data_IF_372485511300
#
_entry.id   IF_372485511300
#
_cell.length_a   1.000
_cell.length_b   1.000
_cell.length_c   1.000
_cell.angle_alpha   90.00
_cell.angle_beta   90.00
_cell.angle_gamma   90.00
#
_symmetry.space_group_name_H-M   'P 1'
#
loop_
_entity.id
_entity.type
_entity.pdbx_description
1 polymer ?
#
# COMPACT_ATOMS: atom_id res chain seq x y z
N UNK A 1 -14.96 6.97 -9.66
CA UNK A 1 -13.98 7.15 -8.56
C UNK A 1 -12.67 7.48 -8.65
N UNK A 2 -12.04 8.43 -8.04
CA UNK A 2 -10.62 8.67 -8.55
C UNK A 2 -10.16 7.93 -6.60
N UNK A 3 -9.07 7.20 -6.88
CA UNK A 3 -8.60 5.89 -6.08
C UNK A 3 -7.69 7.20 -5.16
N UNK A 4 -7.48 7.13 -3.44
CA UNK A 4 -6.64 7.65 -2.80
C UNK A 4 -5.68 6.66 -2.48
N UNK A 5 -4.21 6.29 -2.83
CA UNK A 5 -3.33 5.04 -2.19
C UNK A 5 -2.52 5.44 -1.24
N UNK A 6 -2.18 4.80 -0.17
CA UNK A 6 -1.44 5.38 0.85
C UNK A 6 -0.30 3.82 0.66
N UNK A 7 0.68 3.98 0.57
CA UNK A 7 1.76 2.84 0.43
C UNK A 7 2.43 3.34 1.43
N UNK A 8 2.74 2.07 2.97
CA UNK A 8 3.71 1.82 3.73
C UNK A 8 4.93 1.41 3.38
N UNK A 9 5.78 1.87 3.51
CA UNK A 9 7.18 2.08 3.03
C UNK A 9 7.25 2.75 1.62
N UNK A 10 9.54 2.65 1.81
CA UNK A 10 9.35 3.68 0.91
C UNK A 10 10.61 2.53 0.29
N UNK A 11 10.54 1.36 0.38
CA UNK A 11 11.89 0.53 -0.37
C UNK A 11 11.46 0.24 -1.95
N UNK A 12 12.04 -0.94 -2.14
CA UNK A 12 12.56 -1.17 -3.42
C UNK A 12 10.91 -1.73 -4.34
N UNK A 13 9.73 -1.90 -3.19
CA UNK A 13 8.61 -2.69 -3.75
C UNK A 13 7.75 -1.54 -3.97
N UNK A 14 8.02 -0.51 -2.84
CA UNK A 14 7.42 0.58 -3.13
C UNK A 14 7.84 1.61 -4.29
N UNK A 15 8.80 1.44 -4.77
CA UNK A 15 9.79 2.18 -6.24
C UNK A 15 9.03 1.23 -7.53
N UNK A 16 8.97 0.06 -7.16
CA UNK A 16 8.21 -0.75 -8.37
C UNK A 16 6.72 -0.32 -8.61
N UNK A 17 6.22 -0.27 -7.42
CA UNK A 17 4.85 0.00 -7.46
C UNK A 17 4.36 1.14 -8.14
N UNK A 18 5.31 2.77 -7.92
CA UNK A 18 5.44 4.09 -8.10
C UNK A 18 5.19 4.26 -9.79
N UNK A 19 6.58 3.13 -10.00
CA UNK A 19 6.93 3.82 -11.16
C UNK A 19 5.50 2.83 -12.57
N UNK A 20 5.12 1.70 -12.16
CA UNK A 20 3.75 1.37 -12.64
C UNK A 20 2.97 1.91 -12.61
N UNK A 21 2.64 2.90 -11.91
CA UNK A 21 1.32 4.19 -11.14
C UNK A 21 1.70 4.75 -12.06
N UNK A 22 2.74 5.61 -12.00
CA UNK A 22 3.64 6.63 -13.15
C UNK A 22 2.80 6.08 -14.14
N UNK A 23 3.11 4.76 -14.95
CA UNK A 23 3.75 4.08 -16.38
C UNK A 23 1.83 4.26 -16.74
N UNK A 24 0.89 3.66 -15.90
CA UNK A 24 -0.46 3.74 -16.09
C UNK A 24 -1.11 4.93 -16.36
N UNK A 25 -0.52 6.13 -15.60
CA UNK A 25 -1.18 7.50 -15.25
C UNK A 25 -0.37 8.30 -16.56
N UNK A 26 0.79 8.49 -17.12
CA UNK A 26 1.77 9.00 -18.00
C UNK A 26 1.29 8.41 -19.18
N UNK A 27 1.45 7.12 -19.40
CA UNK A 27 1.38 6.59 -21.08
C UNK A 27 -0.19 6.32 -21.42
N UNK A 28 -0.45 5.48 -20.45
CA UNK A 28 -2.05 5.04 -20.97
C UNK A 28 -2.96 6.12 -20.14
N UNK A 29 -2.49 7.06 -19.68
CA UNK A 29 -4.09 8.07 -19.73
C UNK A 29 -5.36 7.45 -19.07
N UNK A 30 -4.75 6.67 -18.08
CA UNK A 30 -5.93 6.15 -16.97
C UNK A 30 -6.05 6.94 -15.98
N UNK A 31 -7.65 8.12 -15.87
CA UNK A 31 -7.09 8.39 -14.87
C UNK A 31 -7.88 7.69 -13.18
N UNK A 32 -7.11 6.82 -12.90
CA UNK A 32 -7.87 5.98 -12.11
C UNK A 32 -7.48 6.77 -10.67
N UNK A 33 -6.08 6.73 -10.21
CA UNK A 33 -5.78 7.67 -9.00
C UNK A 33 -5.83 8.64 -8.59
N UNK A 34 -6.13 9.18 -8.24
CA UNK A 34 -6.27 10.98 -7.45
C UNK A 34 -5.12 11.36 -6.76
N UNK A 35 -4.39 10.42 -5.76
CA UNK A 35 -3.48 10.70 -5.45
C UNK A 35 -2.73 9.60 -5.00
N UNK A 36 -0.75 9.53 -4.50
CA UNK A 36 -0.29 8.45 -4.41
C UNK A 36 0.30 9.18 -3.27
N UNK A 37 0.59 8.79 -1.49
CA UNK A 37 1.22 8.94 -0.51
C UNK A 37 2.20 7.97 -0.04
N UNK A 38 3.46 7.87 -0.21
CA UNK A 38 4.03 6.60 0.45
C UNK A 38 4.83 7.46 1.92
N UNK A 39 5.12 6.69 2.74
CA UNK A 39 5.15 6.65 4.11
C UNK A 39 6.35 6.61 4.24
N UNK A 40 8.03 6.94 4.81
CA UNK A 40 8.89 5.89 5.46
C UNK A 40 9.23 6.89 6.42
N UNK A 41 9.81 5.82 7.57
CA UNK A 41 10.36 5.89 8.53
C UNK A 41 11.70 6.84 8.52
N UNK A 42 12.81 7.04 7.73
CA UNK A 42 13.84 7.63 7.87
C UNK A 42 13.88 8.60 5.73
N UNK A 43 13.74 9.62 6.46
CA UNK A 43 13.90 11.03 6.01
C UNK A 43 15.08 11.01 4.60
N UNK A 44 15.71 10.65 5.73
CA UNK A 44 17.65 10.50 4.74
C UNK A 44 17.25 9.46 3.59
N UNK A 45 16.64 8.51 3.58
CA UNK A 45 16.06 7.69 2.73
C UNK A 45 15.01 7.79 1.88
N UNK A 46 14.15 8.84 1.76
CA UNK A 46 13.45 9.35 1.44
C UNK A 46 14.13 10.05 0.39
N UNK A 47 14.71 11.27 0.66
CA UNK A 47 15.90 12.28 -0.48
C UNK A 47 16.48 11.39 -1.88
N UNK A 48 17.11 10.30 -0.94
CA UNK A 48 17.69 9.47 -1.82
C UNK A 48 16.68 8.79 -2.72
N UNK A 49 15.22 8.45 -2.36
CA UNK A 49 14.73 7.80 -3.48
C UNK A 49 13.71 8.13 -4.34
N UNK A 50 13.60 10.11 -4.05
CA UNK A 50 12.54 11.05 -4.80
C UNK A 50 12.63 10.14 -6.29
N UNK A 51 13.84 10.37 -7.39
CA UNK A 51 13.58 9.74 -8.47
C UNK A 51 12.88 8.14 -8.43
N UNK A 52 12.97 7.58 -7.53
CA UNK A 52 12.24 6.46 -7.57
C UNK A 52 11.07 6.35 -7.55
N UNK A 53 10.18 7.20 -6.75
CA UNK A 53 8.92 7.52 -6.23
C UNK A 53 8.37 9.21 -6.83
N UNK A 54 8.71 9.12 -8.10
CA UNK A 54 8.21 10.10 -9.13
C UNK A 54 6.01 10.17 -8.69
N UNK A 55 5.80 11.29 -8.48
CA UNK A 55 4.44 11.77 -8.21
C UNK A 55 3.53 11.22 -7.27
N UNK A 56 5.09 11.19 -6.16
CA UNK A 56 4.19 10.36 -5.37
C UNK A 56 4.45 11.81 -4.12
N UNK A 57 3.82 11.48 -3.23
CA UNK A 57 3.91 12.31 -1.87
C UNK A 57 4.50 11.58 -0.95
N UNK A 58 5.41 12.24 -0.75
CA UNK A 58 6.62 11.45 0.59
C UNK A 58 6.63 12.08 1.63
N UNK A 59 5.91 11.00 2.33
CA UNK A 59 5.76 11.50 4.15
C UNK A 59 6.05 11.28 5.32
N UNK A 60 6.66 11.59 6.27
CA UNK A 60 7.20 11.30 7.63
C UNK A 60 6.76 11.34 8.72
N UNK A 61 5.90 11.47 8.06
CA UNK A 61 4.40 12.01 9.80
C UNK A 61 4.29 10.69 10.18
N UNK A 62 3.31 10.46 11.53
CA UNK A 62 2.60 8.99 12.22
C UNK A 62 1.90 8.67 11.02
N UNK A 63 1.85 7.19 11.18
CA UNK A 63 1.27 6.81 10.02
C UNK A 63 -0.24 6.97 9.82
N UNK A 64 -0.58 6.68 11.02
CA UNK A 64 -2.08 6.74 11.92
C UNK A 64 -2.44 8.83 10.98
N UNK A 65 -1.75 9.61 11.52
CA UNK A 65 -2.04 10.87 11.14
C UNK A 65 -1.95 10.93 9.99
N UNK A 66 -1.10 10.35 9.03
CA UNK A 66 -1.13 10.51 7.44
C UNK A 66 -2.53 9.82 7.20
N UNK A 67 -2.72 8.81 7.59
CA UNK A 67 -3.73 7.48 6.98
C UNK A 67 -5.64 8.72 7.79
N UNK A 68 -5.79 9.07 8.49
CA UNK A 68 -6.86 10.23 8.89
C UNK A 68 -6.60 11.47 7.98
N UNK A 69 -5.82 11.78 7.45
CA UNK A 69 -5.49 12.81 6.70
C UNK A 69 -5.82 12.61 5.77
N UNK A 70 -5.52 11.69 4.57
CA UNK A 70 -5.33 11.66 3.50
C UNK A 70 -6.75 9.88 2.63
N UNK A 71 -7.28 9.69 4.01
CA UNK A 71 -8.46 8.95 3.31
C UNK A 71 -8.33 8.28 2.64
N UNK A 72 -7.32 7.56 2.57
CA UNK A 72 -6.89 6.24 1.64
C UNK A 72 -8.04 5.23 1.49
N UNK A 73 -8.23 5.20 -0.03
CA UNK A 73 -8.86 4.02 -0.63
C UNK A 73 -8.37 2.85 -1.00
N UNK A 74 -7.17 2.19 -1.13
CA UNK A 74 -6.22 1.89 -0.90
C UNK A 74 -4.86 1.69 0.04
N UNK A 75 -4.96 0.94 0.57
CA UNK A 75 -3.69 0.68 1.01
C UNK A 75 -2.91 -0.51 1.26
N UNK A 76 -1.81 0.04 1.25
CA UNK A 76 -0.06 -0.92 0.20
C UNK A 76 0.40 -1.26 1.30
N UNK A 77 0.64 -2.23 1.66
CA UNK A 77 1.63 -2.29 2.93
C UNK A 77 2.90 -3.37 1.85
N UNK A 78 4.00 -2.48 2.28
CA UNK A 78 5.31 -2.65 1.38
C UNK A 78 6.40 -2.52 2.02
N UNK A 79 6.41 -3.05 3.47
CA UNK A 79 7.83 -3.54 4.40
C UNK A 79 8.08 -4.54 4.91
N UNK A 80 9.01 -4.80 5.46
CA UNK A 80 9.38 -6.11 5.45
C UNK A 80 8.89 -6.87 6.83
N UNK A 81 8.62 -8.35 6.50
CA UNK A 81 7.38 -8.81 7.27
C UNK A 81 7.19 -8.78 8.56
N UNK A 82 8.27 -8.43 9.54
CA UNK A 82 8.76 -7.96 10.85
C UNK A 82 7.53 -6.76 11.41
N UNK A 83 8.66 -5.40 10.08
CA UNK A 83 7.44 -4.35 10.43
C UNK A 83 5.87 -4.21 10.09
N UNK A 84 5.32 -5.25 9.07
CA UNK A 84 4.00 -5.16 8.53
C UNK A 84 3.17 -6.19 9.66
N UNK A 85 3.18 -7.08 10.20
CA UNK A 85 2.86 -7.57 11.69
C UNK A 85 2.69 -6.42 13.00
N UNK A 86 3.66 -5.53 13.36
CA UNK A 86 3.97 -4.68 13.90
C UNK A 86 2.67 -3.37 14.11
N UNK A 87 3.34 -3.01 12.26
CA UNK A 87 2.05 -1.89 11.96
C UNK A 87 0.10 -2.38 11.53
N UNK A 88 0.64 -3.60 11.23
CA UNK A 88 -1.17 -3.99 11.21
C UNK A 88 -1.53 -3.76 12.52
N UNK A 89 -0.90 -4.28 13.91
CA UNK A 89 -1.33 -4.87 15.01
C UNK A 89 -1.46 -3.21 15.75
N UNK A 90 -0.56 -2.18 15.35
CA UNK A 90 -0.63 -1.24 16.43
C UNK A 90 -1.24 -0.14 15.63
N UNK A 91 -1.33 0.09 14.54
CA UNK A 91 -1.90 1.20 13.47
C UNK A 91 -3.03 0.80 12.48
N UNK A 92 -3.00 0.06 11.72
CA UNK A 92 -4.33 -0.79 10.50
C UNK A 92 -5.34 -1.02 11.60
N UNK A 93 -5.44 -1.84 12.42
CA UNK A 93 -6.23 -2.57 13.07
C UNK A 93 -6.73 -1.26 14.19
N UNK A 94 -6.50 -0.18 15.13
CA UNK A 94 -7.34 0.59 14.97
C UNK A 94 -7.58 1.42 14.40
N UNK A 95 -7.02 2.07 13.12
CA UNK A 95 -7.77 2.39 12.19
C UNK A 95 -9.08 2.00 11.61
N UNK A 96 -8.88 0.39 11.00
CA UNK A 96 -10.51 0.07 10.65
C UNK A 96 -11.00 -0.13 11.81
N UNK A 97 -11.21 -0.28 12.86
CA UNK A 97 -12.11 0.35 13.97
C UNK A 97 -12.69 1.63 14.00
N UNK A 98 -11.61 2.52 13.90
CA UNK A 98 -11.92 3.77 14.16
C UNK A 98 -12.97 3.81 12.73
N UNK A 99 -12.82 3.66 11.86
CA UNK A 99 -13.81 3.80 10.40
C UNK A 99 -14.80 3.33 10.62
N UNK A 100 -14.90 1.96 11.34
CA UNK A 100 -16.19 1.22 11.32
C UNK A 100 -17.15 2.09 12.32
N UNK A 101 -16.80 2.39 13.37
CA UNK A 101 -17.28 3.48 14.44
C UNK A 101 -18.57 4.58 14.26
N UNK A 102 -17.25 4.92 12.70
CA UNK A 102 -18.18 6.14 12.30
C UNK A 102 -18.45 6.08 10.82
N UNK A 103 -18.88 4.15 10.54
CA UNK A 103 -19.64 4.19 9.78
C UNK A 103 -19.08 4.70 8.47
N UNK A 104 -18.07 4.84 8.56
CA UNK A 104 -17.03 5.24 7.28
C UNK A 104 -16.58 3.78 6.50
N UNK A 105 -15.95 3.97 4.65
CA UNK A 105 -15.93 3.18 3.96
C UNK A 105 -14.97 2.87 4.17
N UNK A 106 -14.13 1.11 4.35
CA UNK A 106 -12.79 0.61 4.77
C UNK A 106 -12.07 0.73 3.44
N UNK A 107 -10.97 0.78 3.44
CA UNK A 107 -10.05 0.49 2.50
C UNK A 107 -9.36 -0.68 2.06
N UNK A 108 -9.49 -1.06 0.89
CA UNK A 108 -8.57 -2.35 0.46
C UNK A 108 -7.18 -2.45 1.10
N UNK A 109 -7.05 -3.43 1.30
CA UNK A 109 -5.42 -3.46 1.98
C UNK A 109 -4.78 -4.52 0.89
N UNK A 110 -3.80 -4.66 0.62
CA UNK A 110 -2.71 -4.66 -0.31
C UNK A 110 -1.52 -5.07 0.32
N UNK A 111 -0.97 -5.95 0.07
CA UNK A 111 0.16 -6.91 1.28
C UNK A 111 1.53 -7.45 -0.09
N UNK A 112 2.61 -6.84 -0.26
CA UNK A 112 3.36 -7.06 -1.14
C UNK A 112 4.66 -7.78 -0.20
N UNK A 113 3.87 -8.29 1.14
CA UNK A 113 5.20 -9.02 2.05
C UNK A 113 4.57 -10.57 2.15
N UNK A 114 5.89 -11.33 1.78
CA UNK A 114 5.51 -12.74 1.85
C UNK A 114 4.73 -13.31 2.94
N UNK A 115 4.90 -13.06 4.42
CA UNK A 115 4.42 -12.64 5.77
C UNK A 115 3.87 -11.39 6.29
N UNK A 116 2.73 -11.57 6.83
CA UNK A 116 1.95 -12.90 7.19
C UNK A 116 1.53 -12.97 5.35
N UNK A 117 0.19 -13.95 5.81
CA UNK A 117 -0.89 -14.48 4.82
C UNK A 117 -2.49 -13.66 4.90
N UNK A 118 -2.88 -13.68 3.92
CA UNK A 118 -4.40 -12.82 3.96
C UNK A 118 -5.19 -13.40 4.88
N UNK A 119 -5.44 -14.33 4.86
CA UNK A 119 -5.80 -15.14 6.52
C UNK A 119 -5.82 -15.05 8.29
N UNK A 120 -3.99 -14.27 8.18
CA UNK A 120 -4.10 -13.71 9.25
C UNK A 120 -4.66 -12.55 9.30
N UNK A 121 -4.22 -11.61 7.99
CA UNK A 121 -4.59 -10.52 8.10
C UNK A 121 -6.32 -10.24 8.18
N UNK A 122 -6.51 -11.18 7.92
CA UNK A 122 -8.22 -10.96 8.42
C UNK A 122 -8.79 -11.44 9.45
N UNK A 123 -8.44 -12.12 9.91
CA UNK A 123 -8.38 -12.68 11.25
C UNK A 123 -8.38 -11.00 12.32
N UNK A 124 -6.90 -10.41 11.88
CA UNK A 124 -6.65 -9.59 12.88
C UNK A 124 -7.44 -8.42 12.50
N UNK A 125 -8.31 -7.68 11.06
CA UNK A 125 -8.73 -6.96 10.81
C UNK A 125 -10.16 -6.82 10.46
N UNK A 126 -10.75 -7.98 10.72
CA UNK A 126 -11.85 -8.14 10.14
C UNK A 126 -12.19 -8.99 8.79
N UNK A 127 -13.75 -9.58 8.81
CA UNK A 127 -13.94 -9.94 7.42
C UNK A 127 -14.49 -9.18 6.71
N UNK A 128 -14.63 -7.89 7.12
CA UNK A 128 -15.39 -6.90 6.14
C UNK A 128 -14.28 -6.20 5.43
N UNK A 129 -12.74 -6.61 5.50
CA UNK A 129 -11.91 -5.75 5.12
C UNK A 129 -11.62 -6.95 3.70
N UNK A 130 -10.98 -5.36 2.42
CA UNK A 130 -10.78 -6.45 1.02
C UNK A 130 -9.16 -6.80 1.08
N UNK A 131 -8.87 -7.96 1.65
CA UNK A 131 -7.72 -8.41 1.08
C UNK A 131 -6.63 -9.06 0.16
N UNK A 132 -5.90 -8.40 -0.45
CA UNK A 132 -5.32 -8.89 -1.77
C UNK A 132 -3.62 -9.01 -1.74
N UNK A 133 -3.54 -10.46 -1.18
CA UNK A 133 -1.93 -10.38 -1.41
C UNK A 133 -1.33 -10.67 -2.69
N UNK A 134 -0.56 -9.69 -2.72
CA UNK A 134 0.44 -9.94 -4.19
C UNK A 134 1.98 -10.02 -3.76
N UNK A 135 2.51 -11.68 -4.16
CA UNK A 135 3.80 -11.46 -4.35
C UNK A 135 4.48 -11.87 -5.74
N UNK A 136 5.08 -10.10 -6.20
CA UNK A 136 6.13 -9.85 -7.20
C UNK A 136 7.33 -10.89 -7.27
N UNK A 137 7.03 -11.31 -8.74
CA UNK A 137 9.15 -11.88 -9.08
C UNK A 137 9.60 -10.37 -9.47
N UNK A 138 10.26 -10.56 -8.25
CA UNK A 138 11.51 -9.70 -8.58
C UNK A 138 12.73 -9.87 -9.65
N UNK A 139 12.48 -10.69 -10.09
CA UNK A 139 13.31 -10.93 -10.98
C UNK A 139 12.78 -10.33 -12.89
N UNK A 140 11.77 -10.01 -13.02
CA UNK A 140 10.73 -9.04 -13.79
C UNK A 140 10.77 -7.43 -13.71
N UNK A 141 11.74 -7.01 -14.26
CA UNK A 141 12.43 -6.17 -15.41
C UNK A 141 11.44 -4.92 -15.59
N UNK A 142 12.37 -3.73 -15.59
CA UNK A 142 12.63 -2.28 -16.20
C UNK A 142 11.49 -1.99 -16.49
N UNK A 143 10.42 -2.51 -16.91
CA UNK A 143 9.09 -1.83 -17.45
C UNK A 143 7.50 -1.85 -16.66
N UNK A 144 7.76 -2.49 -15.21
CA UNK A 144 6.89 -2.80 -14.25
C UNK A 144 6.60 -4.31 -13.62
N UNK A 145 5.86 -4.44 -13.14
CA UNK A 145 5.38 -5.43 -12.65
C UNK A 145 4.81 -6.42 -13.77
N UNK A 146 5.78 -7.63 -14.10
CA UNK A 146 4.92 -9.14 -15.12
C UNK A 146 3.97 -9.45 -13.67
N UNK A 147 2.47 -9.17 -14.34
CA UNK A 147 1.66 -9.80 -13.83
C UNK A 147 1.31 -11.14 -14.16
N UNK A 148 2.10 -11.64 -15.26
CA UNK A 148 2.30 -12.86 -15.57
C UNK A 148 2.68 -13.94 -14.44
N UNK A 149 3.34 -13.14 -13.54
CA UNK A 149 4.81 -13.97 -12.83
C UNK A 149 4.07 -13.76 -11.29
N UNK A 150 2.60 -12.93 -11.25
CA UNK A 150 2.64 -12.78 -9.65
C UNK A 150 1.80 -13.97 -8.87
N UNK A 151 1.71 -14.49 -7.94
CA UNK A 151 1.02 -14.74 -7.26
C UNK A 151 0.07 -14.23 -6.42
N UNK A 152 -1.28 -14.39 -6.57
CA UNK A 152 -2.51 -13.42 -6.35
C UNK A 152 -3.05 -13.76 -5.48
N UNK A 153 -3.41 -14.04 -3.88
CA UNK A 153 -4.56 -14.73 -2.81
C UNK A 153 -5.76 -13.26 -2.70
N UNK A 154 -7.24 -13.34 -2.60
CA UNK A 154 -7.63 -12.73 -2.27
C UNK A 154 -8.63 -13.05 -1.40
N UNK A 155 -8.80 -12.15 -0.34
CA UNK A 155 -10.25 -12.47 0.34
C UNK A 155 -11.27 -11.05 0.43
N UNK A 156 -12.34 -11.19 0.07
CA UNK A 156 -13.29 -10.35 -0.06
C UNK A 156 -14.57 -10.27 0.98
N UNK A 157 -15.34 -9.25 1.21
CA UNK A 157 -16.09 -9.74 2.30
C UNK A 157 -17.33 -9.95 1.67
#
# INVERSE_FOLDING_TARGET
MQENIVILGTGFIAGYLNRGLHYLFSELRQPMVGNVCAIGKHPEKLASRTNILKDCVLCTDPIDSVLFKFHPTILIVAVPPTVSVDIAKTILLPYYNTLRAASQPLPDLYSFTPTPDENWYAKLLGNDVSIVKILPNILTDVHGIDITSVGINTISP
#
